data_IF_126497155360
#
_entry.id   IF_126497155360
#
_cell.length_a   1.000
_cell.length_b   1.000
_cell.length_c   1.000
_cell.angle_alpha   90.00
_cell.angle_beta   90.00
_cell.angle_gamma   90.00
#
_symmetry.space_group_name_H-M   'P 1'
#
loop_
_entity.id
_entity.type
_entity.pdbx_description
1 polymer ?
#
# COMPACT_ATOMS: atom_id res chain seq x y z
N UNK A 1 6.96 -0.05 18.09
CA UNK A 1 5.81 -0.21 16.63
C UNK A 1 5.95 -1.72 15.91
N UNK A 2 4.91 -2.17 15.57
CA UNK A 2 4.76 -3.58 14.20
C UNK A 2 4.69 -3.86 13.17
N UNK A 3 5.42 -4.54 12.68
CA UNK A 3 5.00 -4.65 11.39
C UNK A 3 4.49 -6.02 11.04
N UNK A 4 3.16 -5.16 10.72
CA UNK A 4 2.06 -6.21 10.32
C UNK A 4 1.55 -6.09 9.14
N UNK A 5 0.80 -6.75 8.00
CA UNK A 5 -0.19 -7.10 6.60
C UNK A 5 -0.85 -5.70 6.94
N UNK A 6 -1.65 -5.61 6.16
CA UNK A 6 -3.13 -4.15 6.09
C UNK A 6 -3.45 -5.46 5.41
N UNK A 7 -5.29 -5.75 6.44
CA UNK A 7 -6.72 -6.35 6.05
C UNK A 7 -7.54 -5.41 4.80
N UNK A 8 -7.81 -5.87 3.82
CA UNK A 8 -8.85 -5.53 2.69
C UNK A 8 -9.46 -4.33 3.61
N UNK A 9 -10.67 -4.34 4.82
CA UNK A 9 -10.99 -3.02 5.48
C UNK A 9 -9.67 -2.69 5.88
N UNK A 10 -8.86 -2.64 6.08
CA UNK A 10 -8.28 -1.72 6.76
C UNK A 10 -7.31 -0.79 5.27
N UNK A 11 -7.17 -1.29 3.97
CA UNK A 11 -6.90 -0.53 2.80
C UNK A 11 -8.34 0.11 2.56
N UNK A 12 -9.20 0.17 2.44
CA UNK A 12 -10.42 0.91 2.18
C UNK A 12 -9.86 1.99 3.61
N UNK A 13 -9.95 1.82 4.63
CA UNK A 13 -9.62 3.17 5.62
C UNK A 13 -8.46 3.80 5.46
N UNK A 14 -7.44 2.91 4.97
CA UNK A 14 -6.17 3.61 4.20
C UNK A 14 -6.60 4.64 3.44
N UNK A 15 -7.08 4.59 2.37
CA UNK A 15 -7.78 5.14 1.15
C UNK A 15 -8.13 6.29 1.65
N UNK A 16 -9.16 6.38 2.40
CA UNK A 16 -10.14 7.45 2.38
C UNK A 16 -9.52 8.28 3.63
N UNK A 17 -8.65 7.58 4.35
CA UNK A 17 -7.72 8.87 5.22
C UNK A 17 -6.93 9.72 4.26
N UNK A 18 -5.77 8.77 3.13
CA UNK A 18 -4.98 9.03 2.73
C UNK A 18 -5.83 10.26 1.53
N UNK A 19 -6.94 10.22 0.99
CA UNK A 19 -7.62 11.31 0.16
C UNK A 19 -7.73 12.19 0.90
N UNK A 20 -8.29 12.24 2.06
CA UNK A 20 -8.63 13.68 2.97
C UNK A 20 -6.92 13.96 3.51
N UNK A 21 -6.26 13.75 2.78
CA UNK A 21 -5.04 14.42 2.82
C UNK A 21 -4.42 14.01 4.22
N UNK A 22 -4.42 13.06 4.81
CA UNK A 22 -3.67 12.34 6.27
C UNK A 22 -2.38 12.60 5.60
N UNK A 23 -1.46 12.92 6.47
CA UNK A 23 -0.01 12.69 6.39
C UNK A 23 0.73 10.76 6.67
N UNK A 24 1.74 10.46 6.56
CA UNK A 24 1.49 8.84 6.70
C UNK A 24 2.43 8.86 7.83
N UNK A 25 2.73 10.09 8.37
CA UNK A 25 3.13 9.60 9.73
C UNK A 25 1.26 9.42 10.68
N UNK A 26 1.08 10.29 10.19
CA UNK A 26 -0.71 10.40 11.19
C UNK A 26 -1.29 8.27 10.66
N UNK A 27 -0.88 8.28 9.70
CA UNK A 27 -1.64 6.92 9.25
C UNK A 27 -0.58 5.83 10.26
N UNK A 28 0.36 5.99 10.35
CA UNK A 28 1.48 5.26 11.17
C UNK A 28 0.44 4.81 12.03
N UNK A 29 0.13 6.13 12.78
CA UNK A 29 -0.17 6.21 13.94
C UNK A 29 -1.59 5.58 14.65
N UNK A 30 -2.72 6.04 13.46
CA UNK A 30 -3.92 5.31 13.31
C UNK A 30 -3.97 3.92 13.46
N UNK A 31 -2.91 3.28 12.68
CA UNK A 31 -2.80 1.86 12.06
C UNK A 31 -1.71 1.14 13.03
N UNK A 32 -1.49 1.80 14.32
CA UNK A 32 -0.30 1.24 14.70
C UNK A 32 0.94 0.91 14.36
N UNK A 33 1.12 1.37 13.06
CA UNK A 33 2.45 0.15 12.46
C UNK A 33 3.36 1.48 12.51
N UNK A 34 4.60 0.45 11.76
CA UNK A 34 5.95 1.28 11.71
C UNK A 34 5.68 2.14 10.12
N UNK A 35 5.80 3.55 10.25
CA UNK A 35 6.10 4.07 9.05
C UNK A 35 6.85 3.49 7.41
N UNK A 36 7.33 2.62 7.77
CA UNK A 36 7.92 1.57 6.73
C UNK A 36 7.04 1.13 6.43
N UNK A 37 5.96 0.47 7.03
CA UNK A 37 5.18 -0.21 6.25
C UNK A 37 3.86 0.47 5.55
N UNK A 38 3.94 1.71 6.03
CA UNK A 38 3.03 3.15 5.68
C UNK A 38 3.28 2.95 3.88
N UNK A 39 4.62 3.46 3.92
CA UNK A 39 5.26 3.51 2.64
C UNK A 39 5.44 2.50 1.81
N UNK A 40 5.64 1.50 2.08
CA UNK A 40 5.18 0.12 1.59
C UNK A 40 4.38 -0.64 1.23
N UNK A 41 2.95 0.24 1.65
CA UNK A 41 1.69 0.11 1.69
C UNK A 41 1.33 0.77 0.50
N UNK A 42 1.61 2.43 0.41
CA UNK A 42 1.44 3.69 -0.99
C UNK A 42 2.25 3.11 -2.28
N UNK A 43 2.79 2.30 -1.78
CA UNK A 43 3.71 1.66 -3.18
C UNK A 43 3.43 0.47 -3.81
N UNK A 44 2.53 -0.04 -2.81
CA UNK A 44 2.15 -1.59 -3.58
C UNK A 44 0.27 -0.97 -4.37
N UNK A 45 -0.45 0.28 -3.42
CA UNK A 45 -1.44 1.11 -4.38
C UNK A 45 -1.45 1.58 -5.10
N UNK A 46 0.33 2.45 -5.17
CA UNK A 46 0.81 3.27 -6.40
C UNK A 46 0.85 2.46 -7.86
N UNK A 47 1.86 1.53 -7.34
CA UNK A 47 2.67 0.75 -8.59
C UNK A 47 1.54 -0.09 -9.02
N UNK A 48 1.55 0.16 -11.02
CA UNK A 48 0.95 -0.20 -11.67
C UNK A 48 1.58 -0.14 -12.90
N UNK A 49 2.25 -0.13 -14.29
CA UNK A 49 2.20 -0.37 -15.07
C UNK A 49 3.34 0.75 -16.31
N UNK A 50 4.26 1.73 -14.93
CA UNK A 50 4.72 3.15 -14.98
C UNK A 50 4.56 4.44 -15.21
N UNK A 51 2.81 4.72 -15.20
CA UNK A 51 2.52 5.95 -14.87
C UNK A 51 1.83 6.24 -13.30
N UNK A 52 2.64 7.14 -12.97
CA UNK A 52 2.58 7.62 -11.64
C UNK A 52 1.16 8.90 -11.89
N UNK A 53 -0.05 8.10 -11.36
CA UNK A 53 -1.40 9.02 -11.19
C UNK A 53 -0.49 9.89 -9.54
N UNK A 54 -1.20 11.24 -9.93
CA UNK A 54 -0.92 11.99 -8.80
C UNK A 54 -2.92 12.52 -8.09
N UNK A 55 -2.57 12.62 -6.64
CA UNK A 55 -3.86 13.22 -6.18
C UNK A 55 -4.12 14.64 -6.60
N UNK A 56 -5.17 14.90 -6.15
CA UNK A 56 -5.59 16.47 -5.84
C UNK A 56 -4.31 17.26 -5.39
N UNK A 57 -3.55 16.64 -4.38
CA UNK A 57 -2.89 17.02 -3.14
C UNK A 57 -0.93 17.03 -3.71
N UNK A 58 -0.92 16.45 -5.25
CA UNK A 58 0.10 16.64 -6.25
C UNK A 58 1.17 15.12 -5.20
N UNK A 59 0.19 14.27 -4.24
CA UNK A 59 1.09 12.83 -3.75
C UNK A 59 0.59 11.96 -5.39
N UNK A 60 1.33 10.53 -4.91
CA UNK A 60 0.88 9.29 -5.81
C UNK A 60 -0.19 8.49 -5.16
N UNK A 61 -1.21 9.03 -5.58
CA UNK A 61 -2.39 8.38 -5.82
C UNK A 61 -2.32 7.11 -5.01
N UNK A 62 -3.12 6.76 -4.41
CA UNK A 62 -3.14 5.37 -3.41
C UNK A 62 -4.53 4.77 -4.07
N UNK A 63 -4.48 3.61 -4.07
CA UNK A 63 -6.04 2.81 -4.20
C UNK A 63 -6.12 1.18 -3.28
N UNK A 64 -6.79 1.19 -3.00
CA UNK A 64 -6.79 -0.23 -1.58
C UNK A 64 -6.90 -1.23 -2.93
N UNK A 65 -7.87 -1.52 -3.55
CA UNK A 65 -7.88 -2.49 -4.42
C UNK A 65 -7.03 -3.24 -5.45
N UNK A 66 -5.85 -2.19 -5.97
CA UNK A 66 -4.64 -1.83 -6.31
C UNK A 66 -3.53 -2.45 -5.65
N UNK A 67 -3.66 -2.30 -3.88
CA UNK A 67 -2.46 -2.66 -3.28
C UNK A 67 -2.69 -4.02 -2.74
N UNK A 68 -4.33 -4.12 -2.31
CA UNK A 68 -4.99 -5.78 -2.53
C UNK A 68 -4.68 -6.82 -3.61
N UNK A 69 -4.78 -6.19 -4.74
CA UNK A 69 -4.08 -7.18 -6.13
C UNK A 69 -2.32 -7.34 -5.55
N UNK A 70 -2.13 -6.59 -5.83
CA UNK A 70 -0.60 -6.39 -5.73
C UNK A 70 -0.15 -7.83 -4.71
N UNK A 71 -0.90 -7.54 -3.62
CA UNK A 71 -0.63 -8.33 -2.22
C UNK A 71 -1.23 -9.99 -2.41
N UNK A 72 -2.02 -10.27 -2.97
CA UNK A 72 -2.62 -11.58 -3.26
C UNK A 72 -1.50 -12.09 -4.53
N UNK A 73 -0.89 -10.68 -5.49
CA UNK A 73 -0.11 -11.63 -6.62
C UNK A 73 0.92 -12.11 -5.98
N UNK A 74 1.62 -11.08 -5.18
CA UNK A 74 2.57 -11.54 -4.41
C UNK A 74 2.59 -12.86 -3.29
N UNK A 75 1.81 -13.07 -2.95
CA UNK A 75 1.31 -14.50 -2.61
C UNK A 75 1.45 -15.36 -3.12
N UNK A 76 0.53 -15.65 -4.15
CA UNK A 76 0.59 -16.65 -5.32
C UNK A 76 1.85 -16.60 -5.77
N UNK A 77 3.08 -15.71 -6.05
CA UNK A 77 4.15 -15.40 -6.60
C UNK A 77 5.03 -16.25 -5.48
N UNK A 78 4.80 -16.46 -4.53
CA UNK A 78 5.99 -16.71 -2.91
C UNK A 78 6.39 -18.36 -3.24
N UNK A 79 7.35 -18.96 -3.55
CA UNK A 79 7.49 -19.83 -3.32
C UNK A 79 7.77 -20.24 -5.17
N UNK A 80 7.18 -19.85 -6.05
CA UNK A 80 7.13 -19.72 -7.30
C UNK A 80 8.89 -19.00 -7.48
N UNK A 81 10.02 -19.73 -7.08
CA UNK A 81 11.08 -19.70 -8.06
C UNK A 81 11.11 -20.21 -9.28
N UNK A 82 11.32 -19.45 -10.21
CA UNK A 82 12.03 -19.85 -11.39
C UNK A 82 13.26 -20.79 -11.04
N UNK A 83 13.37 -21.68 -11.17
CA UNK A 83 13.96 -22.29 -11.81
C UNK A 83 15.17 -21.17 -13.35
N UNK A 84 15.99 -20.34 -12.65
CA UNK A 84 17.13 -19.97 -13.42
C UNK A 84 18.05 -21.21 -13.78
N UNK A 85 17.94 -22.30 -14.70
CA UNK A 85 18.68 -22.98 -15.43
C UNK A 85 19.63 -22.21 -16.00
#
# INVERSE_FOLDING_TARGET
MKLRYFSYDDRKRFEALYQSGASPKALAQTFEVNLATVYREIERGSSGGGEIELDANGRVKYSAERAQAAFVNALKNRGKTKNKK
#
